data_IF_079982102391
#
_entry.id   IF_079982102391
#
_cell.length_a   1.000
_cell.length_b   1.000
_cell.length_c   1.000
_cell.angle_alpha   90.00
_cell.angle_beta   90.00
_cell.angle_gamma   90.00
#
_symmetry.space_group_name_H-M   'P 1'
#
loop_
_entity.id
_entity.type
_entity.pdbx_description
1 polymer ?
#
# COMPACT_ATOMS: atom_id res chain seq x y z
N UNK A 1 12.65 -13.48 -1.75
CA UNK A 1 12.02 -14.70 -1.22
C UNK A 1 10.79 -15.18 -1.50
N UNK A 2 10.17 -16.14 -2.16
CA UNK A 2 8.96 -16.53 -2.26
C UNK A 2 7.53 -17.19 -1.32
N UNK A 3 6.74 -16.49 -0.74
CA UNK A 3 6.09 -17.57 0.17
C UNK A 3 4.91 -17.66 -0.52
N UNK A 4 4.10 -18.83 -0.22
CA UNK A 4 3.04 -19.53 -0.52
C UNK A 4 2.19 -19.61 0.66
N UNK A 5 1.33 -19.08 1.40
CA UNK A 5 0.99 -19.09 2.54
C UNK A 5 -0.49 -20.39 3.06
N UNK A 6 -0.49 -20.73 3.82
CA UNK A 6 -1.09 -21.66 4.55
C UNK A 6 -2.07 -21.03 5.09
N UNK A 7 -3.59 -21.57 5.83
CA UNK A 7 -4.66 -20.97 6.43
C UNK A 7 -4.42 -19.90 6.68
N UNK A 8 -4.31 -18.90 6.04
CA UNK A 8 -4.64 -17.44 5.28
C UNK A 8 -6.31 -17.50 6.09
N UNK A 9 -6.92 -18.30 5.58
CA UNK A 9 -8.53 -17.92 5.86
C UNK A 9 -8.88 -18.38 7.24
N UNK A 10 -7.99 -18.63 8.00
CA UNK A 10 -8.14 -19.56 9.53
C UNK A 10 -7.48 -17.97 10.30
N UNK A 11 -6.99 -16.86 10.04
CA UNK A 11 -6.72 -16.24 10.85
C UNK A 11 -5.12 -15.78 10.50
N UNK A 12 -4.69 -15.82 9.44
CA UNK A 12 -3.20 -15.47 8.62
C UNK A 12 -2.62 -16.37 9.41
N UNK A 13 -2.47 -17.95 9.72
CA UNK A 13 -2.29 -18.57 10.18
C UNK A 13 -0.50 -18.50 10.06
N UNK A 14 -0.54 -19.54 8.74
CA UNK A 14 1.16 -19.32 7.94
C UNK A 14 1.81 -18.21 7.80
N UNK A 15 1.45 -17.28 7.47
CA UNK A 15 2.17 -15.90 7.82
C UNK A 15 2.32 -15.47 8.88
N UNK A 16 1.41 -15.67 10.10
CA UNK A 16 1.78 -14.88 11.31
C UNK A 16 2.90 -15.92 11.99
N UNK A 17 2.43 -17.05 11.95
CA UNK A 17 3.67 -17.92 12.29
C UNK A 17 5.27 -18.14 12.01
N UNK A 18 5.04 -18.05 11.00
CA UNK A 18 6.38 -17.91 10.10
C UNK A 18 7.01 -16.50 10.64
N UNK A 19 6.79 -15.63 10.41
CA UNK A 19 6.86 -14.29 10.92
C UNK A 19 7.22 -14.41 12.34
N UNK A 20 6.51 -14.98 13.39
CA UNK A 20 6.86 -15.44 14.97
C UNK A 20 8.11 -16.04 14.69
N UNK A 21 8.07 -17.12 14.37
CA UNK A 21 9.55 -17.90 14.14
C UNK A 21 10.96 -17.37 13.75
N UNK A 22 10.67 -16.25 12.74
CA UNK A 22 11.69 -16.15 11.99
C UNK A 22 11.79 -14.20 12.40
N UNK A 23 11.16 -13.67 13.20
CA UNK A 23 10.98 -12.57 14.05
C UNK A 23 12.43 -12.28 13.43
N UNK A 24 13.47 -12.13 14.45
CA UNK A 24 15.16 -11.79 14.99
C UNK A 24 15.32 -11.54 13.15
N UNK A 25 15.29 -12.24 11.72
CA UNK A 25 15.92 -12.21 10.74
C UNK A 25 15.51 -11.24 9.59
N UNK A 26 14.02 -11.58 9.98
CA UNK A 26 13.45 -10.48 9.34
C UNK A 26 13.18 -9.07 9.69
N UNK A 27 12.93 -8.73 11.22
CA UNK A 27 13.61 -7.63 11.58
C UNK A 27 14.53 -6.80 11.19
N UNK A 28 15.66 -7.44 11.09
CA UNK A 28 16.85 -7.18 10.74
C UNK A 28 17.23 -6.85 9.10
N UNK A 29 16.74 -7.72 8.29
CA UNK A 29 16.66 -7.66 6.97
C UNK A 29 16.00 -7.91 5.90
N UNK A 30 14.49 -7.85 6.32
CA UNK A 30 13.76 -8.06 5.21
C UNK A 30 13.44 -6.63 4.87
N UNK A 31 13.36 -6.02 4.05
CA UNK A 31 13.15 -4.55 2.91
C UNK A 31 11.97 -4.04 3.01
N UNK A 32 11.44 -5.19 2.46
CA UNK A 32 9.60 -5.21 2.19
C UNK A 32 8.98 -6.60 2.15
N UNK A 33 8.02 -6.30 2.22
CA UNK A 33 6.88 -7.36 1.98
C UNK A 33 5.83 -7.42 0.91
N UNK A 34 5.68 -7.73 -0.38
CA UNK A 34 5.19 -7.88 -1.18
C UNK A 34 3.63 -8.70 -1.29
N UNK A 35 2.17 -8.28 -1.33
CA UNK A 35 1.27 -9.21 -1.01
C UNK A 35 0.42 -8.63 -1.97
N UNK A 36 0.03 -10.27 -2.94
CA UNK A 36 -1.07 -10.37 -3.93
C UNK A 36 -1.75 -11.15 -3.42
N UNK A 37 -2.99 -11.19 -3.18
CA UNK A 37 -4.27 -12.02 -2.42
C UNK A 37 -5.20 -12.46 -2.88
N UNK A 38 -5.70 -11.55 -4.02
CA UNK A 38 -6.70 -11.52 -5.12
C UNK A 38 -6.90 -10.33 -6.04
N UNK A 39 -7.67 -10.97 -7.32
CA UNK A 39 -7.61 -10.26 -8.28
C UNK A 39 -8.95 -10.20 -8.64
N UNK A 40 -9.63 -9.55 -7.92
CA UNK A 40 -11.28 -9.38 -8.31
C UNK A 40 -12.04 -8.74 -8.99
N UNK A 41 -11.61 -8.05 -9.59
CA UNK A 41 -11.92 -7.47 -10.86
C UNK A 41 -11.39 -7.21 -12.46
N UNK A 42 -11.36 -6.44 -13.60
CA UNK A 42 -10.92 -5.60 -14.16
C UNK A 42 -11.02 -4.02 -14.22
N UNK A 43 -11.15 -3.74 -13.49
CA UNK A 43 -11.60 -2.39 -13.81
C UNK A 43 -10.06 -0.84 -13.97
N UNK A 44 -9.49 -1.16 -12.56
CA UNK A 44 -8.68 -0.43 -12.40
C UNK A 44 -7.53 -1.29 -11.00
N UNK A 45 -6.29 -1.20 -11.35
CA UNK A 45 -5.47 -1.00 -10.15
C UNK A 45 -5.70 -0.46 -8.62
N UNK A 46 -5.26 -1.20 -7.48
CA UNK A 46 -5.68 -0.43 -6.31
C UNK A 46 -4.20 -1.16 -5.79
N UNK A 47 -4.03 -0.11 -4.98
CA UNK A 47 -2.40 -0.46 -3.50
C UNK A 47 -2.93 0.16 -2.35
N UNK A 48 -2.41 -0.28 -1.64
CA UNK A 48 -2.37 -0.36 0.17
C UNK A 48 -0.91 -0.12 0.36
N UNK A 49 -0.41 0.82 1.30
CA UNK A 49 1.09 0.80 1.70
C UNK A 49 1.56 2.09 2.69
N UNK A 50 2.12 1.96 3.17
CA UNK A 50 3.01 3.12 4.05
C UNK A 50 3.45 3.94 2.64
N UNK A 51 3.46 5.85 3.42
CA UNK A 51 3.59 6.71 2.56
C UNK A 51 5.07 6.59 1.63
N UNK A 52 6.38 5.74 2.44
CA UNK A 52 7.76 6.04 2.08
C UNK A 52 7.93 4.98 0.28
N UNK A 53 6.51 4.53 0.52
CA UNK A 53 6.56 3.38 -0.94
C UNK A 53 6.28 4.20 -1.93
N UNK A 54 5.04 5.12 -2.11
CA UNK A 54 4.09 6.09 -3.04
C UNK A 54 5.23 5.95 -4.26
N UNK A 55 6.15 6.56 -4.51
CA UNK A 55 6.51 6.97 -5.35
C UNK A 55 7.08 5.56 -6.26
N UNK A 56 7.82 4.61 -5.59
CA UNK A 56 8.38 3.55 -6.05
C UNK A 56 7.00 2.93 -6.78
N UNK A 57 5.93 2.57 -6.12
CA UNK A 57 5.06 2.00 -6.60
C UNK A 57 4.12 2.76 -7.76
N UNK A 58 4.11 4.01 -8.31
CA UNK A 58 3.88 4.98 -9.15
C UNK A 58 4.65 4.92 -10.10
N UNK A 59 5.88 4.71 -10.09
CA UNK A 59 7.23 4.93 -10.74
C UNK A 59 7.23 3.40 -12.04
N UNK A 60 6.37 2.25 -11.15
CA UNK A 60 6.43 0.61 -11.41
C UNK A 60 5.53 1.07 -12.00
N UNK A 61 4.25 1.13 -11.96
CA UNK A 61 2.94 1.02 -12.42
C UNK A 61 2.86 1.83 -13.78
N UNK A 62 3.65 2.89 -13.80
CA UNK A 62 3.78 4.09 -15.38
C UNK A 62 4.65 3.15 -16.46
N UNK A 63 5.48 1.67 -16.11
CA UNK A 63 6.24 0.66 -17.02
C UNK A 63 5.19 0.46 -17.16
N UNK A 64 4.03 -0.58 -16.42
CA UNK A 64 2.93 -1.88 -17.18
C UNK A 64 2.09 -1.67 -18.10
N UNK A 65 2.01 -1.61 -19.12
CA UNK A 65 0.74 -1.35 -20.20
C UNK A 65 -0.08 -1.77 -19.45
N UNK A 66 -1.24 -0.66 -19.88
CA UNK A 66 -2.89 -1.00 -19.56
C UNK A 66 -3.41 -2.27 -19.89
N UNK A 67 -3.62 -3.31 -19.58
CA UNK A 67 -4.49 -4.36 -19.63
C UNK A 67 -5.51 -4.49 -20.86
N UNK A 68 -6.56 -3.24 -20.61
CA UNK A 68 -7.77 -2.98 -20.89
C UNK A 68 -8.03 -2.30 -22.24
N UNK A 69 -8.46 -2.67 -23.42
CA UNK A 69 -8.22 -2.22 -24.34
C UNK A 69 -9.48 -0.98 -24.35
N UNK A 70 -10.08 -0.65 -23.44
CA UNK A 70 -11.30 -0.22 -23.82
C UNK A 70 -10.54 1.51 -23.15
N UNK A 71 -9.40 0.90 -21.83
CA UNK A 71 -8.45 1.99 -21.80
C UNK A 71 -7.83 2.89 -22.74
N UNK A 72 -6.81 1.85 -23.13
CA UNK A 72 -5.95 2.29 -24.35
C UNK A 72 -6.54 3.07 -25.46
N UNK A 73 -7.84 2.75 -25.83
CA UNK A 73 -8.27 3.47 -26.74
C UNK A 73 -8.41 4.70 -26.46
N UNK A 74 -8.91 5.20 -25.03
CA UNK A 74 -8.90 6.44 -24.50
C UNK A 74 -7.27 7.25 -23.89
N UNK A 75 -6.02 6.56 -24.55
CA UNK A 75 -4.73 7.24 -24.46
C UNK A 75 -4.92 7.01 -23.04
N UNK A 76 -5.15 5.58 -22.46
CA UNK A 76 -4.74 5.26 -21.01
C UNK A 76 -3.62 4.44 -21.31
N UNK A 77 -2.22 4.91 -21.75
CA UNK A 77 -1.35 3.55 -22.09
C UNK A 77 -0.92 2.70 -20.78
N UNK A 78 -1.02 3.13 -20.08
CA UNK A 78 0.06 2.14 -18.61
C UNK A 78 -1.35 2.00 -17.57
N UNK A 79 -0.61 1.34 -16.60
CA UNK A 79 -1.31 0.64 -15.58
C UNK A 79 -1.74 2.19 -14.27
N UNK A 80 -0.64 2.64 -14.31
CA UNK A 80 -0.89 4.08 -13.97
C UNK A 80 -2.04 5.33 -14.32
N UNK A 81 -2.33 5.28 -16.12
CA UNK A 81 -3.30 6.19 -16.29
C UNK A 81 -4.54 6.26 -16.15
N UNK A 82 -5.18 4.89 -16.03
CA UNK A 82 -6.36 4.49 -15.17
C UNK A 82 -6.13 4.87 -14.07
N UNK A 83 -5.53 4.12 -13.41
CA UNK A 83 -5.11 4.07 -11.74
C UNK A 83 -5.73 5.46 -11.14
N UNK A 84 -4.90 6.22 -11.31
CA UNK A 84 -4.82 8.04 -11.19
C UNK A 84 -6.59 8.49 -11.34
N UNK A 85 -7.14 8.21 -11.88
CA UNK A 85 -8.20 9.20 -12.73
C UNK A 85 -9.46 7.77 -11.49
N UNK A 86 -9.03 6.15 -11.90
CA UNK A 86 -10.34 5.72 -11.05
C UNK A 86 -10.33 6.06 -9.41
N UNK A 87 -8.98 6.20 -8.94
CA UNK A 87 -8.41 6.71 -7.72
C UNK A 87 -8.05 7.39 -6.99
N UNK A 88 -8.55 8.70 -7.43
CA UNK A 88 -7.56 10.22 -7.63
C UNK A 88 -7.06 10.66 -5.84
N UNK A 89 -6.11 10.81 -5.90
CA UNK A 89 -5.04 11.22 -5.08
C UNK A 89 -6.16 11.99 -3.84
N UNK A 90 -5.87 11.29 -2.21
CA UNK A 90 -6.32 11.79 -0.93
C UNK A 90 -5.22 12.57 -0.52
N UNK A 91 -4.40 12.70 -1.15
CA UNK A 91 -2.86 13.80 -0.28
C UNK A 91 -3.28 15.09 -1.46
N UNK A 92 -3.42 16.39 -1.02
CA UNK A 92 -3.79 17.66 -2.22
C UNK A 92 -2.12 17.76 -2.27
N UNK A 93 -1.38 17.61 -1.42
CA UNK A 93 0.01 18.23 -1.70
C UNK A 93 0.71 17.22 -3.03
N UNK A 94 0.13 16.24 -3.03
CA UNK A 94 0.97 15.16 -3.93
C UNK A 94 -0.69 14.47 -5.16
N UNK A 95 -0.90 15.38 -6.09
CA UNK A 95 -1.77 15.18 -6.62
C UNK A 95 -1.87 13.70 -7.97
N UNK A 96 -0.47 13.78 -7.86
CA UNK A 96 0.07 12.59 -8.89
C UNK A 96 0.53 11.44 -8.07
N UNK A 97 0.15 11.20 -7.23
CA UNK A 97 -0.16 9.82 -6.04
C UNK A 97 -1.73 8.91 -6.17
N UNK A 98 -1.85 8.07 -7.06
CA UNK A 98 -3.17 8.09 -6.54
C UNK A 98 -3.98 7.85 -5.49
N UNK A 99 -4.80 6.98 -4.69
CA UNK A 99 -5.15 6.93 -3.59
C UNK A 99 -4.70 5.86 -2.84
N UNK A 100 -3.68 5.85 -2.24
CA UNK A 100 -2.98 4.62 -1.40
C UNK A 100 -3.57 4.60 0.39
N UNK A 101 -4.15 3.63 0.51
CA UNK A 101 -4.36 3.36 2.04
C UNK A 101 -3.37 2.79 2.50
N UNK A 102 -3.21 2.58 4.20
CA UNK A 102 -2.95 2.15 4.94
C UNK A 102 -3.28 0.96 5.16
N UNK A 103 -2.65 -0.57 4.70
CA UNK A 103 -3.51 -1.55 4.81
C UNK A 103 -4.00 -1.97 6.07
N UNK A 104 -5.20 -2.47 5.37
CA UNK A 104 -6.38 -3.03 6.79
C UNK A 104 -5.69 -4.39 7.29
N UNK A 105 -6.02 -5.41 8.26
CA UNK A 105 -6.26 -6.67 8.83
C UNK A 105 -6.53 -7.91 7.75
N UNK A 106 -6.66 -7.49 6.83
CA UNK A 106 -7.08 -8.76 5.79
C UNK A 106 -6.58 -9.46 5.00
N UNK A 107 -5.02 -9.63 5.41
CA UNK A 107 -4.17 -10.46 4.61
C UNK A 107 -3.03 -10.60 5.06
N UNK A 108 -2.54 -11.41 3.97
CA UNK A 108 -0.58 -11.73 5.37
C UNK A 108 0.21 -10.88 5.39
N UNK A 109 0.17 -9.50 4.91
CA UNK A 109 1.01 -8.34 5.05
C UNK A 109 1.08 -7.87 6.56
N UNK A 110 -0.41 -8.37 7.41
CA UNK A 110 -0.72 -7.96 8.57
C UNK A 110 0.96 -8.05 9.55
N UNK A 111 1.26 -9.48 9.91
CA UNK A 111 2.38 -9.62 11.34
C UNK A 111 3.54 -8.87 10.55
N UNK A 112 4.06 -8.78 9.26
CA UNK A 112 5.04 -8.20 8.24
C UNK A 112 4.92 -6.14 8.83
N UNK A 113 3.89 -5.38 8.79
CA UNK A 113 3.82 -4.75 8.91
C UNK A 113 3.64 -4.09 10.39
N UNK A 114 2.80 -4.92 11.45
CA UNK A 114 1.83 -4.18 12.47
C UNK A 114 2.59 -5.11 13.30
N UNK A 115 3.33 -6.39 13.09
CA UNK A 115 3.90 -6.93 14.35
C UNK A 115 5.24 -7.02 14.18
N UNK A 116 6.34 -6.88 13.12
CA UNK A 116 7.87 -6.26 12.96
C UNK A 116 8.24 -5.17 12.21
N UNK A 117 7.62 -4.58 11.93
CA UNK A 117 7.69 -2.84 11.38
C UNK A 117 8.11 -3.04 9.99
N UNK A 118 7.60 -3.84 9.41
CA UNK A 118 8.19 -4.41 7.50
C UNK A 118 7.29 -3.11 6.76
N UNK A 119 7.60 -2.38 5.88
CA UNK A 119 7.11 -1.80 4.95
C UNK A 119 6.42 -3.02 4.06
N UNK A 120 4.93 -2.82 3.80
CA UNK A 120 3.96 -3.56 2.88
C UNK A 120 3.90 -2.94 1.81
N UNK A 121 3.41 -3.62 0.45
CA UNK A 121 2.77 -3.15 -0.13
C UNK A 121 1.77 -4.39 -0.74
N UNK A 122 0.56 -3.89 -0.59
CA UNK A 122 -0.59 -4.92 -0.63
C UNK A 122 -1.31 -4.70 -1.80
N UNK A 123 -1.48 -5.43 -3.10
CA UNK A 123 -2.24 -4.66 -4.56
C UNK A 123 -3.13 -5.68 -5.41
N UNK A 124 -3.78 -5.21 -5.66
CA UNK A 124 -5.12 -5.83 -6.86
C UNK A 124 -5.38 -4.89 -7.76
N UNK A 125 -6.37 -5.89 -8.50
CA UNK A 125 -7.26 -5.28 -9.88
C UNK A 125 -8.42 -5.23 -9.21
N UNK A 126 -9.31 -4.01 -8.80
CA UNK A 126 -10.58 -4.25 -8.40
C UNK A 126 -11.81 -3.61 -8.93
N UNK A 127 -12.90 -4.06 -8.82
CA UNK A 127 -14.02 -2.68 -9.59
C UNK A 127 -13.80 -1.47 -8.14
N UNK A 128 -14.14 -0.12 -9.79
CA UNK A 128 -14.04 1.15 -8.97
C UNK A 128 -15.05 1.50 -8.21
N UNK A 129 -15.97 0.51 -7.68
CA UNK A 129 -16.87 1.19 -6.99
C UNK A 129 -17.59 0.45 -6.15
N UNK A 130 -16.75 -0.70 -5.81
CA UNK A 130 -17.17 -2.09 -5.12
C UNK A 130 -15.75 -2.37 -4.25
N UNK A 131 -15.51 -2.80 -3.25
CA UNK A 131 -14.50 -3.21 -2.34
C UNK A 131 -14.33 -4.96 -2.66
N UNK A 132 -15.39 -5.28 -2.43
CA UNK A 132 -15.43 -6.94 -2.90
C UNK A 132 -16.62 -7.06 -4.35
N UNK A 133 -16.44 -8.37 -4.35
CA UNK A 133 -16.75 -8.64 -5.44
C UNK A 133 -17.99 -10.10 -4.77
N UNK A 134 -18.93 -10.30 -5.73
CA UNK A 134 -20.23 -10.99 -5.39
C UNK A 134 -20.20 -12.36 -5.10
N UNK A 135 -18.86 -13.10 -5.38
CA UNK A 135 -18.61 -14.45 -5.82
C UNK A 135 -17.55 -14.81 -3.64
N UNK A 136 -17.27 -13.72 -3.69
CA UNK A 136 -16.21 -14.04 -2.64
C UNK A 136 -16.50 -15.04 -1.46
N UNK A 137 -15.27 -15.91 -1.39
CA UNK A 137 -15.81 -17.30 -0.24
C UNK A 137 -17.44 -17.71 -0.72
N UNK A 138 -17.77 -18.19 -1.72
CA UNK A 138 -18.37 -18.99 -2.14
C UNK A 138 -17.76 -20.11 -2.92
N UNK A 139 -18.51 -20.96 -3.49
CA UNK A 139 -18.36 -22.36 -4.69
C UNK A 139 -18.59 -21.97 -5.87
N UNK A 140 -18.69 -20.75 -6.23
CA UNK A 140 -18.87 -20.20 -7.67
C UNK A 140 -17.33 -19.25 -8.09
N UNK A 141 -16.44 -19.42 -6.89
CA UNK A 141 -14.77 -19.16 -7.23
C UNK A 141 -14.14 -20.10 -8.17
N UNK A 142 -14.47 -20.13 -8.93
CA UNK A 142 -13.42 -21.39 -10.01
C UNK A 142 -12.91 -21.02 -11.19
N UNK A 143 -11.95 -21.16 -11.99
CA UNK A 143 -10.98 -20.68 -12.83
C UNK A 143 -12.08 -20.49 -14.22
N UNK A 144 -13.55 -21.01 -14.21
CA UNK A 144 -14.27 -20.44 -15.29
C UNK A 144 -15.06 -18.93 -15.06
N UNK A 145 -14.90 -18.44 -13.78
CA UNK A 145 -15.07 -17.17 -13.39
C UNK A 145 -13.80 -15.94 -14.21
N UNK A 146 -13.03 -16.33 -13.44
CA UNK A 146 -11.87 -15.98 -13.72
C UNK A 146 -11.55 -15.56 -15.47
N UNK A 147 -11.43 -16.90 -15.96
CA UNK A 147 -11.33 -16.96 -17.52
C UNK A 147 -12.60 -16.47 -18.80
N UNK A 148 -13.45 -16.22 -17.86
CA UNK A 148 -14.82 -16.03 -18.48
C UNK A 148 -15.76 -15.13 -18.36
N UNK A 149 -15.42 -14.44 -17.08
CA UNK A 149 -16.09 -13.36 -16.62
C UNK A 149 -15.17 -12.22 -16.34
N UNK A 150 -14.13 -12.29 -15.56
CA UNK A 150 -13.64 -11.36 -15.25
C UNK A 150 -12.11 -10.89 -16.14
N UNK A 151 -11.65 -11.73 -16.63
CA UNK A 151 -10.35 -11.23 -17.34
C UNK A 151 -10.35 -12.49 -18.68
N UNK A 152 -11.02 -11.96 -19.38
CA UNK A 152 -11.70 -13.01 -20.75
C UNK A 152 -10.57 -12.60 -21.80
N UNK A 153 -9.84 -11.49 -21.42
CA UNK A 153 -8.94 -11.51 -22.74
C UNK A 153 -7.41 -12.27 -22.57
N UNK A 154 -7.46 -13.67 -22.44
CA UNK A 154 -6.39 -14.29 -21.99
C UNK A 154 -5.53 -13.83 -20.80
N UNK A 155 -6.35 -14.03 -19.69
CA UNK A 155 -5.68 -13.66 -18.70
C UNK A 155 -4.71 -12.21 -18.31
N UNK A 156 -5.20 -11.03 -19.15
CA UNK A 156 -4.27 -9.70 -19.06
C UNK A 156 -4.47 -9.03 -18.22
N UNK A 157 -5.00 -8.81 -17.78
CA UNK A 157 -4.95 -8.37 -16.24
C UNK A 157 -4.44 -8.93 -15.26
N UNK A 158 -4.20 -10.41 -15.13
CA UNK A 158 -3.09 -11.19 -14.54
C UNK A 158 -1.96 -11.02 -14.79
N UNK A 159 -2.09 -11.01 -15.92
CA UNK A 159 -0.22 -10.57 -16.72
C UNK A 159 -0.08 -9.71 -15.82
N UNK A 160 -0.59 -8.68 -15.94
CA UNK A 160 -0.63 -6.92 -15.97
C UNK A 160 -0.02 -6.93 -14.74
N UNK A 161 -0.61 -7.76 -13.53
CA UNK A 161 -0.33 -7.82 -12.01
C UNK A 161 0.78 -8.13 -11.83
N UNK A 162 1.03 -9.45 -12.57
CA UNK A 162 2.61 -10.21 -12.87
C UNK A 162 3.28 -9.28 -13.13
N UNK A 163 3.42 -8.60 -13.91
CA UNK A 163 4.15 -7.61 -14.49
C UNK A 163 4.72 -6.69 -13.50
N UNK A 164 3.51 -5.98 -12.61
CA UNK A 164 3.92 -4.96 -11.80
C UNK A 164 4.65 -6.08 -10.38
N UNK A 165 3.96 -7.24 -9.73
CA UNK A 165 5.03 -7.67 -8.77
C UNK A 165 6.37 -7.84 -9.01
N UNK A 166 6.38 -8.43 -10.25
CA UNK A 166 7.76 -8.76 -10.56
C UNK A 166 8.68 -7.30 -11.02
N UNK A 167 8.30 -6.29 -11.34
CA UNK A 167 9.03 -5.09 -11.51
C UNK A 167 9.21 -4.39 -10.08
N UNK A 168 8.25 -4.35 -9.58
CA UNK A 168 8.27 -3.51 -8.04
C UNK A 168 9.48 -4.86 -7.17
N UNK A 169 9.39 -6.16 -7.07
CA UNK A 169 10.73 -7.00 -6.64
C UNK A 169 11.97 -6.48 -6.93
N UNK A 170 12.11 -6.72 -8.82
CA UNK A 170 13.41 -6.26 -9.19
C UNK A 170 14.04 -5.18 -8.45
N UNK A 171 12.58 -3.94 -9.01
CA UNK A 171 13.67 -2.90 -7.85
C UNK A 171 14.26 -2.63 -6.72
N UNK A 172 12.81 -3.36 -6.04
CA UNK A 172 14.09 -3.87 -4.38
C UNK A 172 14.92 -4.28 -4.08
N UNK A 173 15.12 -4.61 -5.23
CA UNK A 173 15.95 -6.33 -4.98
C UNK A 173 17.59 -5.65 -5.60
N UNK A 174 17.51 -5.11 -6.88
CA UNK A 174 18.47 -4.55 -7.66
C UNK A 174 19.34 -3.26 -7.25
N UNK A 175 18.35 -2.52 -7.01
CA UNK A 175 18.47 -0.46 -6.25
C UNK A 175 19.69 -0.75 -5.84
N UNK A 176 20.75 0.20 -6.42
CA UNK A 176 21.98 0.08 -5.23
C UNK A 176 21.26 1.29 -3.57
N UNK A 177 20.38 2.01 -3.90
CA UNK A 177 19.86 2.94 -3.48
C UNK A 177 18.46 2.57 -3.00
N UNK A 178 17.73 1.80 -2.00
CA UNK A 178 16.26 1.00 -1.31
C UNK A 178 15.54 2.44 -1.88
N UNK A 179 14.38 2.43 -2.68
CA UNK A 179 13.53 3.39 -3.35
C UNK A 179 12.76 3.55 -2.23
N UNK A 180 13.02 4.17 -1.16
CA UNK A 180 12.29 4.60 -0.05
C UNK A 180 11.89 6.60 -0.47
N UNK A 181 10.89 7.30 -0.55
CA UNK A 181 10.55 8.62 -0.34
C UNK A 181 10.46 9.38 1.13
N UNK A 182 11.54 9.52 2.24
CA UNK A 182 11.16 10.05 3.36
C UNK A 182 11.24 10.67 3.29
N UNK A 183 10.75 11.44 2.52
CA UNK A 183 10.59 12.91 2.22
C UNK A 183 9.02 13.52 2.19
N UNK A 184 8.30 12.08 1.49
CA UNK A 184 7.11 11.99 1.39
C UNK A 184 6.21 11.27 2.90
N UNK A 185 7.01 10.26 3.36
CA UNK A 185 6.67 9.92 4.67
C UNK A 185 6.86 11.30 6.12
N UNK A 186 7.76 11.91 5.87
CA UNK A 186 7.93 12.69 7.18
C UNK A 186 6.43 13.76 6.51
N UNK A 187 6.59 14.29 5.75
CA UNK A 187 5.30 15.21 5.15
C UNK A 187 4.11 14.57 5.75
N UNK A 188 3.63 13.59 5.20
CA UNK A 188 2.30 12.90 5.47
C UNK A 188 2.31 12.48 7.24
N UNK A 189 3.35 12.09 7.79
CA UNK A 189 3.36 12.12 9.38
C UNK A 189 2.86 13.23 10.04
N UNK A 190 3.53 14.36 9.00
CA UNK A 190 3.33 15.80 10.04
C UNK A 190 1.72 16.41 9.62
N UNK A 191 1.88 16.26 7.87
CA UNK A 191 0.59 17.13 7.88
C UNK A 191 -0.60 16.29 7.84
N UNK A 192 -0.60 14.99 7.77
CA UNK A 192 -1.99 14.40 7.41
C UNK A 192 -2.03 13.44 9.47
N UNK A 193 -1.33 12.64 9.75
CA UNK A 193 -1.56 11.76 10.29
C UNK A 193 -1.69 12.46 11.64
N UNK A 194 -0.26 13.44 12.08
CA UNK A 194 -0.20 14.21 13.35
C UNK A 194 -1.25 15.47 13.13
N UNK A 195 -1.34 15.92 12.32
CA UNK A 195 -2.45 17.02 12.22
C UNK A 195 -3.82 16.54 12.29
N UNK A 196 -4.15 15.28 11.94
CA UNK A 196 -5.97 14.46 11.94
C UNK A 196 -5.72 13.99 13.63
N UNK A 197 -4.65 13.59 14.33
CA UNK A 197 -4.52 13.20 15.69
C UNK A 197 -4.64 14.60 16.61
N UNK A 198 -4.43 15.96 16.30
CA UNK A 198 -4.27 17.08 16.85
C UNK A 198 -5.74 17.06 17.02
N UNK A 199 -6.45 17.59 15.87
CA UNK A 199 -7.95 18.10 15.92
C UNK A 199 -8.37 16.74 16.19
N UNK A 200 -8.46 15.51 16.72
CA UNK A 200 -8.94 14.26 17.47
C UNK A 200 -8.86 14.97 18.51
N UNK A 201 -7.73 15.17 19.65
CA UNK A 201 -7.55 15.40 20.99
C UNK A 201 -7.42 16.63 21.89
N UNK A 202 -6.92 17.68 20.69
CA UNK A 202 -7.61 19.21 21.09
C UNK A 202 -8.32 19.34 22.00
N UNK A 203 -9.86 18.90 21.38
CA UNK A 203 -11.24 19.31 21.89
C UNK A 203 -11.08 18.56 23.62
N UNK A 204 -10.82 17.39 23.80
CA UNK A 204 -10.91 16.52 25.06
C UNK A 204 -10.14 17.16 26.37
N UNK A 205 -9.33 18.50 26.26
CA UNK A 205 -9.66 19.28 27.40
C UNK A 205 -10.29 20.05 27.63
N UNK A 206 -11.36 20.32 27.33
CA UNK A 206 -12.64 20.91 27.98
C UNK A 206 -13.48 20.02 28.80
N UNK A 207 -13.28 18.27 28.36
CA UNK A 207 -14.31 17.64 29.14
C UNK A 207 -13.59 16.45 29.38
N UNK A 208 -12.29 16.49 29.87
CA UNK A 208 -11.22 15.30 29.85
C UNK A 208 -10.22 15.97 30.78
N UNK A 209 -10.36 16.56 31.81
CA UNK A 209 -8.87 16.92 32.16
C UNK A 209 -7.69 16.07 32.53
N UNK A 210 -7.94 14.75 32.85
CA UNK A 210 -6.86 13.76 32.37
C UNK A 210 -6.65 13.13 31.43
N UNK A 211 -6.75 13.77 29.83
CA UNK A 211 -6.35 14.07 28.57
C UNK A 211 -5.00 14.74 29.05
N UNK A 212 -5.07 15.57 30.25
CA UNK A 212 -3.06 16.33 29.96
C UNK A 212 -2.00 15.76 29.23
N UNK A 213 -1.95 14.43 29.76
CA UNK A 213 -0.49 13.72 29.16
C UNK A 213 -0.36 13.09 27.85
N UNK A 214 -1.60 13.14 27.52
CA UNK A 214 -2.23 12.50 25.95
C UNK A 214 -1.92 13.99 25.34
N UNK A 215 -2.26 15.29 25.50
CA UNK A 215 -2.10 16.37 24.65
C UNK A 215 -0.32 17.03 24.87
N UNK A 216 0.16 16.52 25.94
CA UNK A 216 1.57 16.41 25.93
C UNK A 216 2.61 15.80 25.29
N UNK A 217 2.46 14.90 25.24
CA UNK A 217 2.80 13.66 24.48
C UNK A 217 2.76 14.15 22.96
N UNK A 218 1.59 14.15 22.88
CA UNK A 218 1.11 14.52 21.16
C UNK A 218 1.80 16.07 20.67
N UNK A 219 2.48 17.11 21.75
CA UNK A 219 2.85 18.11 21.76
C UNK A 219 4.57 17.97 21.25
N UNK A 220 5.07 16.66 21.81
CA UNK A 220 6.30 16.03 21.57
C UNK A 220 6.23 15.21 20.67
N UNK A 221 5.49 15.01 19.76
CA UNK A 221 5.26 13.96 18.77
C UNK A 221 5.24 15.15 17.74
N UNK A 222 4.20 16.28 17.82
CA UNK A 222 4.69 17.50 16.89
C UNK A 222 5.61 17.91 16.63
N UNK A 223 6.80 18.21 17.44
CA UNK A 223 7.69 18.80 17.60
C UNK A 223 9.40 17.84 17.11
N UNK A 224 8.76 16.28 17.09
CA UNK A 224 9.63 15.48 16.48
C UNK A 224 8.80 15.56 15.34
N UNK A 225 8.14 15.55 14.69
CA UNK A 225 8.14 15.70 13.28
C UNK A 225 8.05 16.68 12.51
N UNK A 226 8.52 17.74 13.01
CA UNK A 226 8.79 19.03 12.53
C UNK A 226 10.43 18.95 12.25
N UNK A 227 11.30 18.25 13.60
CA UNK A 227 12.30 18.23 14.01
C UNK A 227 12.99 17.04 12.13
N UNK A 228 12.13 16.41 12.54
CA UNK A 228 12.42 15.31 11.45
C UNK A 228 12.37 15.34 9.87
N UNK A 229 11.35 16.20 9.62
CA UNK A 229 11.20 16.75 8.85
C UNK A 229 12.01 17.97 8.01
N UNK A 230 12.78 18.95 8.85
CA UNK A 230 13.89 19.86 8.88
C UNK A 230 14.92 18.89 8.20
N UNK A 231 15.04 17.79 9.29
CA UNK A 231 16.61 16.57 9.24
C UNK A 231 16.25 16.16 7.54
N UNK A 232 15.43 15.58 6.92
CA UNK A 232 15.04 15.13 5.75
C UNK A 232 15.03 15.79 4.69
N UNK A 233 14.32 17.19 4.51
CA UNK A 233 14.66 18.60 4.04
C UNK A 233 16.17 18.79 3.60
N UNK A 234 17.10 18.78 4.22
CA UNK A 234 18.41 18.94 4.26
C UNK A 234 18.94 17.97 3.71
N UNK A 235 19.14 16.73 4.06
CA UNK A 235 19.33 15.29 3.36
C UNK A 235 19.14 15.38 1.57
N UNK A 236 17.56 15.71 1.02
CA UNK A 236 17.13 15.71 0.06
C UNK A 236 18.08 16.96 -0.66
N UNK A 237 18.27 18.30 -0.29
CA UNK A 237 18.82 19.46 -0.53
C UNK A 237 20.27 18.75 -1.78
N UNK A 238 21.03 17.75 -1.39
CA UNK A 238 22.34 17.38 -1.61
C UNK A 238 22.34 16.36 -2.84
N UNK A 239 20.89 15.58 -3.25
CA UNK A 239 20.51 15.20 -4.09
C UNK A 239 20.23 15.77 -5.70
#
# INVERSE_FOLDING_TARGET
MFCNWDAEEYGLIGSTEFVEEFEKQLSQRAIIYLNVDTISANNSFDASTIPSLYQAIVDVSKRIPNPMKSETKRARKTMYDTWIRTFPSNMPSYPHFPQMNIPGGGSDHVPFLNFIGIPVVDFRYRNSSWTEYPLYHTLYETPYTNEHLFDTKNLAVHRAVGQFWAELARVFADSPIIPLNITIYADTLLNVYVHKLKKDIDPLKHRYPEAQDAREQLSHLIRNCQEYMGKVLKVTAYK
#
